data_IF_716788253131
#
_entry.id   IF_716788253131
#
_cell.length_a   1.000
_cell.length_b   1.000
_cell.length_c   1.000
_cell.angle_alpha   90.00
_cell.angle_beta   90.00
_cell.angle_gamma   90.00
#
_symmetry.space_group_name_H-M   'P 1'
#
loop_
_entity.id
_entity.type
_entity.pdbx_description
1 polymer ?
#
# COMPACT_ATOMS: atom_id res chain seq x y z
N UNK A 1 -6.42 5.69 -11.52
CA UNK A 1 -5.36 6.79 -11.66
C UNK A 1 -4.06 6.32 -11.06
N UNK A 2 -3.35 6.67 -12.26
CA UNK A 2 -2.02 6.36 -12.29
C UNK A 2 -1.21 7.87 -13.07
N UNK A 3 -0.10 8.03 -12.38
CA UNK A 3 0.38 9.36 -12.60
C UNK A 3 1.63 9.13 -13.58
N UNK A 4 2.15 7.90 -14.02
CA UNK A 4 3.11 7.11 -14.97
C UNK A 4 1.89 7.13 -15.99
N UNK A 5 2.25 7.52 -17.57
CA UNK A 5 1.82 7.36 -18.25
C UNK A 5 1.83 6.05 -18.72
N UNK A 6 2.81 5.31 -19.09
CA UNK A 6 2.81 3.73 -19.38
C UNK A 6 2.53 2.87 -18.04
N UNK A 7 2.15 3.07 -16.99
CA UNK A 7 1.64 2.30 -16.35
C UNK A 7 0.06 2.65 -16.35
N UNK A 8 -0.24 3.39 -16.78
CA UNK A 8 -1.56 4.21 -16.97
C UNK A 8 -2.44 3.22 -17.95
N UNK A 9 -1.62 3.37 -19.36
CA UNK A 9 -2.36 2.84 -20.25
C UNK A 9 -1.81 1.30 -20.16
N UNK A 10 -0.88 0.63 -19.58
CA UNK A 10 -0.97 -1.07 -19.42
C UNK A 10 -2.11 -1.52 -18.75
N UNK A 11 -2.27 -0.46 -17.66
CA UNK A 11 -3.53 -0.74 -16.49
C UNK A 11 -4.74 -0.89 -16.95
N UNK A 12 -4.87 -0.32 -17.92
CA UNK A 12 -6.41 0.17 -18.82
C UNK A 12 -6.21 -0.52 -20.04
N UNK A 13 -5.12 -1.05 -20.59
CA UNK A 13 -5.15 -2.50 -21.46
C UNK A 13 -5.18 -3.74 -20.74
N UNK A 14 -4.79 -4.17 -19.61
CA UNK A 14 -5.18 -5.40 -18.74
C UNK A 14 -6.15 -5.22 -18.79
N UNK A 15 -6.73 -4.42 -18.12
CA UNK A 15 -8.12 -4.53 -17.01
C UNK A 15 -9.60 -4.54 -18.44
N UNK A 16 -9.45 -3.75 -19.47
CA UNK A 16 -9.94 -3.81 -20.99
C UNK A 16 -10.37 -5.32 -21.60
N UNK A 17 -8.45 -6.15 -21.24
CA UNK A 17 -8.78 -7.48 -21.86
C UNK A 17 -8.92 -8.45 -20.73
N UNK A 18 -9.55 -8.15 -19.44
CA UNK A 18 -10.23 -9.18 -18.59
C UNK A 18 -11.72 -8.87 -18.82
N UNK A 19 -12.38 -7.80 -19.05
CA UNK A 19 -13.71 -7.50 -19.43
C UNK A 19 -14.22 -6.54 -18.69
N UNK A 20 -13.01 -5.99 -17.96
CA UNK A 20 -13.88 -4.51 -16.98
C UNK A 20 -13.57 -3.48 -18.44
N UNK A 21 -14.95 -3.06 -17.79
CA UNK A 21 -15.41 -1.52 -18.72
C UNK A 21 -14.53 -0.18 -17.87
N UNK A 22 -13.27 0.09 -18.60
CA UNK A 22 -12.26 1.12 -18.21
C UNK A 22 -13.48 2.92 -18.89
N UNK A 23 -13.72 3.08 -18.06
CA UNK A 23 -14.57 4.40 -18.46
C UNK A 23 -14.26 5.68 -17.99
N UNK A 24 -13.29 5.61 -17.35
CA UNK A 24 -11.82 7.18 -17.37
C UNK A 24 -10.97 6.29 -16.87
N UNK A 25 -9.46 7.37 -17.03
CA UNK A 25 -8.47 7.46 -16.90
C UNK A 25 -7.78 8.72 -16.43
N UNK A 26 -7.00 8.67 -15.34
CA UNK A 26 -6.67 9.85 -15.16
C UNK A 26 -5.31 9.69 -14.35
N UNK A 27 -4.51 11.22 -14.83
CA UNK A 27 -3.06 11.07 -14.18
C UNK A 27 -2.93 11.86 -12.62
N UNK A 28 -3.66 12.15 -12.01
CA UNK A 28 -3.99 12.84 -10.97
C UNK A 28 -4.89 13.02 -10.10
N UNK A 29 -5.03 13.30 -9.02
CA UNK A 29 -6.08 12.91 -8.30
C UNK A 29 -7.49 14.13 -8.42
N UNK A 30 -7.04 15.43 -8.88
CA UNK A 30 -7.63 16.31 -9.45
C UNK A 30 -8.68 15.93 -10.78
N UNK A 31 -7.59 15.52 -11.83
CA UNK A 31 -8.58 15.17 -12.78
C UNK A 31 -9.82 13.64 -12.54
N UNK A 32 -9.36 12.59 -11.53
CA UNK A 32 -9.95 11.65 -11.21
C UNK A 32 -11.42 12.11 -10.78
N UNK A 33 -11.61 13.40 -9.85
CA UNK A 33 -12.52 13.77 -9.18
C UNK A 33 -13.46 14.61 -9.95
N UNK A 34 -12.77 15.21 -11.10
CA UNK A 34 -13.71 15.92 -12.20
C UNK A 34 -13.90 15.12 -13.01
N UNK A 35 -13.34 13.51 -13.77
CA UNK A 35 -13.98 13.11 -14.14
C UNK A 35 -15.18 12.06 -13.56
N UNK A 36 -15.15 11.79 -12.40
CA UNK A 36 -16.21 11.06 -11.42
C UNK A 36 -17.05 11.67 -11.67
N UNK A 37 -17.49 13.30 -11.45
CA UNK A 37 -18.91 13.97 -11.47
C UNK A 37 -19.78 13.37 -12.46
N UNK A 38 -20.85 12.81 -11.99
CA UNK A 38 -21.93 12.41 -13.04
C UNK A 38 -21.72 11.34 -13.29
N UNK A 39 -20.84 10.52 -13.22
CA UNK A 39 -19.92 9.25 -13.55
C UNK A 39 -20.85 8.12 -12.50
N UNK A 40 -21.36 7.07 -13.17
CA UNK A 40 -21.74 5.52 -12.56
C UNK A 40 -20.40 4.86 -12.58
N UNK A 41 -19.61 4.86 -11.33
CA UNK A 41 -18.56 3.71 -11.26
C UNK A 41 -18.91 2.91 -10.16
N UNK A 42 -18.46 1.57 -10.87
CA UNK A 42 -18.28 0.52 -9.66
C UNK A 42 -17.16 0.81 -8.90
N UNK A 43 -15.97 0.29 -9.27
CA UNK A 43 -14.79 0.88 -8.83
C UNK A 43 -13.67 1.73 -9.40
N UNK A 44 -12.99 1.91 -8.76
CA UNK A 44 -12.01 2.58 -9.37
C UNK A 44 -10.30 2.32 -8.16
N UNK A 45 -9.51 2.12 -9.16
CA UNK A 45 -8.14 1.50 -9.15
C UNK A 45 -6.92 3.34 -9.33
N UNK A 46 -6.27 3.01 -7.94
CA UNK A 46 -5.75 4.03 -7.77
C UNK A 46 -4.26 3.87 -7.02
N UNK A 47 -3.61 4.48 -7.84
CA UNK A 47 -2.04 4.19 -7.83
C UNK A 47 -2.21 5.25 -6.18
N UNK A 48 -1.07 4.97 -4.99
CA UNK A 48 -0.92 5.50 -3.78
C UNK A 48 -0.18 7.05 -3.90
N UNK A 49 1.21 6.81 -4.95
CA UNK A 49 1.58 7.61 -5.03
C UNK A 49 1.39 8.14 -6.22
N UNK A 50 0.68 9.66 -6.44
CA UNK A 50 0.04 10.24 -7.51
C UNK A 50 1.09 11.54 -7.99
N UNK A 51 2.36 11.42 -7.22
CA UNK A 51 3.02 12.41 -7.72
C UNK A 51 2.48 14.32 -6.65
N UNK A 52 2.84 15.32 -7.05
CA UNK A 52 2.46 16.27 -6.59
C UNK A 52 1.24 16.82 -6.34
N UNK A 53 0.53 17.22 -4.97
CA UNK A 53 -0.48 16.77 -4.67
C UNK A 53 -1.05 15.89 -3.69
N UNK A 54 -2.40 15.85 -3.77
CA UNK A 54 -3.22 14.53 -3.11
C UNK A 54 -3.21 13.45 -2.87
N UNK A 55 -2.68 12.52 -1.75
CA UNK A 55 -2.11 11.13 -2.13
C UNK A 55 -3.40 10.71 -3.13
N UNK A 56 -2.96 9.27 -2.97
CA UNK A 56 -4.27 7.85 -3.75
C UNK A 56 -4.84 7.81 -2.26
N UNK A 57 -4.63 8.02 -1.07
CA UNK A 57 -5.59 7.92 -0.23
C UNK A 57 -6.40 8.59 0.25
N UNK A 58 -5.55 9.97 -0.09
CA UNK A 58 -7.09 11.44 0.20
C UNK A 58 -7.50 11.32 -0.97
N UNK A 59 -7.24 10.92 -2.33
CA UNK A 59 -8.38 11.01 -3.43
C UNK A 59 -9.42 9.36 -3.02
N UNK A 60 -9.20 8.48 -2.37
CA UNK A 60 -10.02 7.06 -2.27
C UNK A 60 -11.19 7.75 -1.11
N UNK A 61 -10.66 8.94 -0.48
CA UNK A 61 -11.98 9.17 0.49
C UNK A 61 -12.67 9.81 0.04
N UNK A 62 -11.87 11.27 -0.91
CA UNK A 62 -12.65 12.14 -1.57
C UNK A 62 -14.20 11.39 -2.92
N UNK A 63 -13.32 10.01 -3.34
CA UNK A 63 -14.41 9.72 -4.62
C UNK A 63 -15.40 8.79 -3.55
N UNK A 64 -14.84 8.32 -2.76
CA UNK A 64 -15.99 7.72 -1.70
C UNK A 64 -17.27 8.65 -1.50
N UNK A 65 -16.86 9.84 -0.93
CA UNK A 65 -17.58 11.23 -0.42
C UNK A 65 -18.58 11.22 -1.68
N UNK A 66 -17.86 11.73 -2.86
CA UNK A 66 -18.63 12.44 -3.95
C UNK A 66 -19.20 11.71 -4.91
N UNK A 67 -19.13 9.96 -4.45
CA UNK A 67 -19.70 9.36 -6.06
C UNK A 67 -20.47 8.53 -5.02
N UNK A 68 -20.39 7.74 -3.68
CA UNK A 68 -21.11 7.18 -3.09
C UNK A 68 -20.59 5.74 -2.70
N UNK A 69 -21.05 4.80 -2.99
CA UNK A 69 -20.73 3.17 -2.59
C UNK A 69 -19.90 2.85 -3.56
N UNK A 70 -18.64 3.30 -4.11
CA UNK A 70 -17.51 2.96 -5.15
C UNK A 70 -16.57 1.95 -4.21
N UNK A 71 -16.17 0.98 -4.90
CA UNK A 71 -15.37 0.06 -4.59
C UNK A 71 -13.72 0.43 -5.11
N UNK A 72 -13.08 0.38 -4.26
CA UNK A 72 -11.32 1.27 -3.99
C UNK A 72 -10.60 0.08 -3.80
N UNK A 73 -9.79 0.17 -4.86
CA UNK A 73 -8.70 -0.31 -4.59
C UNK A 73 -7.38 0.18 -4.90
N UNK A 74 -6.40 0.26 -4.00
CA UNK A 74 -5.05 0.79 -3.74
C UNK A 74 -4.29 0.36 -4.60
N UNK A 75 -3.42 0.78 -5.88
CA UNK A 75 -2.28 0.82 -5.99
C UNK A 75 -1.02 1.04 -5.34
N UNK A 76 -0.09 0.38 -5.21
CA UNK A 76 1.20 0.71 -4.23
C UNK A 76 2.51 -0.28 -4.94
N UNK A 77 3.88 0.43 -4.95
CA UNK A 77 5.17 -0.29 -4.84
C UNK A 77 4.92 -1.27 -3.59
N UNK A 78 4.31 -0.24 -2.74
CA UNK A 78 4.68 -1.65 -0.43
C UNK A 78 3.82 -2.43 -0.42
N UNK A 79 3.91 -3.17 -0.03
CA UNK A 79 3.42 -4.86 0.23
C UNK A 79 2.49 -3.91 1.54
N UNK A 80 2.68 -3.49 2.15
CA UNK A 80 2.60 -2.92 3.69
C UNK A 80 2.07 -1.43 3.13
N UNK A 81 0.47 -0.29 3.51
CA UNK A 81 0.20 0.89 3.76
C UNK A 81 1.29 1.68 4.25
N UNK A 82 1.13 0.76 5.46
CA UNK A 82 2.29 1.51 6.60
C UNK A 82 3.83 2.16 6.06
N UNK A 83 4.37 1.04 5.50
CA UNK A 83 5.44 1.49 5.04
C UNK A 83 5.36 2.71 4.12
N UNK A 84 4.53 3.08 3.30
CA UNK A 84 4.08 4.44 2.34
C UNK A 84 3.81 5.00 3.15
N UNK A 85 3.72 5.56 4.32
CA UNK A 85 3.35 6.33 5.41
C UNK A 85 1.90 6.60 5.49
N UNK A 86 1.27 5.54 4.89
CA UNK A 86 -0.13 5.47 4.77
C UNK A 86 -1.01 4.90 6.24
N UNK A 87 -1.88 5.55 7.09
CA UNK A 87 -2.33 5.62 8.20
C UNK A 87 -3.96 4.78 7.20
N UNK A 88 -3.68 2.99 7.19
CA UNK A 88 -4.84 2.15 6.40
C UNK A 88 -6.46 2.85 7.48
N UNK A 89 -6.25 3.26 8.32
CA UNK A 89 -7.34 3.29 9.22
C UNK A 89 -8.30 5.03 8.48
N UNK A 90 -7.72 5.14 7.90
CA UNK A 90 -8.21 6.54 7.16
C UNK A 90 -8.61 6.55 5.83
N UNK A 91 -8.70 4.83 5.13
CA UNK A 91 -9.11 4.57 4.04
C UNK A 91 -10.32 4.24 3.76
N UNK A 92 -11.35 4.49 2.90
CA UNK A 92 -12.56 4.23 3.88
C UNK A 92 -13.06 2.64 3.39
N UNK A 93 -13.68 2.24 4.68
CA UNK A 93 -13.80 0.64 4.46
C UNK A 93 -14.14 -0.03 3.38
N UNK A 94 -13.83 -1.08 3.41
CA UNK A 94 -14.16 -2.34 2.27
C UNK A 94 -12.56 -1.61 1.19
N UNK A 95 -11.84 -0.73 1.49
CA UNK A 95 -10.97 -0.79 0.34
C UNK A 95 -9.83 -1.99 0.39
N UNK A 96 -9.87 -2.72 -0.76
CA UNK A 96 -8.88 -3.26 -1.32
C UNK A 96 -7.54 -2.70 -1.93
N UNK A 97 -6.01 -3.32 -1.75
CA UNK A 97 -4.57 -3.44 -1.70
C UNK A 97 -4.32 -4.62 -2.73
N UNK A 98 -3.65 -3.68 -3.53
CA UNK A 98 -2.39 -4.76 -4.40
C UNK A 98 -1.39 -3.89 -4.94
N UNK A 99 -0.38 -4.53 -4.66
CA UNK A 99 1.50 -4.62 -4.99
C UNK A 99 1.29 -3.78 -6.55
N UNK A 100 2.22 -3.06 -7.29
CA UNK A 100 2.39 -3.32 -8.49
C UNK A 100 3.26 -4.41 -9.07
N UNK A 101 4.17 -4.87 -8.44
CA UNK A 101 4.39 -6.21 -8.55
C UNK A 101 3.15 -7.63 -8.95
N UNK A 102 1.98 -7.46 -9.16
CA UNK A 102 1.10 -8.15 -9.27
C UNK A 102 0.46 -7.63 -10.46
N UNK A 103 0.65 -6.74 -11.30
CA UNK A 103 0.01 -6.06 -12.38
C UNK A 103 0.07 -7.15 -13.60
N UNK A 104 1.05 -7.94 -13.32
CA UNK A 104 1.01 -8.93 -14.83
C UNK A 104 -0.10 -10.23 -14.38
N UNK A 105 -0.94 -9.75 -13.34
CA UNK A 105 -1.98 -10.78 -13.11
C UNK A 105 -3.28 -10.16 -13.13
N UNK A 106 -4.21 -10.32 -14.46
CA UNK A 106 -5.24 -10.05 -14.21
C UNK A 106 -6.01 -10.07 -13.61
N UNK A 107 -6.01 -11.45 -13.16
CA UNK A 107 -7.27 -11.84 -12.90
C UNK A 107 -7.04 -11.75 -11.52
N UNK A 108 -6.31 -11.79 -10.77
CA UNK A 108 -6.15 -10.99 -9.45
C UNK A 108 -6.49 -9.16 -9.20
N UNK A 109 -6.24 -8.38 -10.05
CA UNK A 109 -6.82 -7.26 -10.69
C UNK A 109 -8.60 -7.46 -10.24
N UNK A 110 -9.25 -7.80 -11.63
CA UNK A 110 -10.50 -8.23 -11.34
C UNK A 110 -10.89 -8.83 -10.01
N UNK A 111 -10.38 -10.19 -9.18
CA UNK A 111 -11.32 -10.40 -8.09
C UNK A 111 -10.62 -9.31 -6.88
N UNK A 112 -9.57 -8.46 -6.95
CA UNK A 112 -9.39 -7.03 -5.64
C UNK A 112 -11.12 -6.38 -6.30
N UNK A 113 -11.35 -5.89 -7.57
CA UNK A 113 -11.99 -4.91 -7.95
C UNK A 113 -13.64 -5.39 -7.57
N UNK A 114 -13.92 -6.91 -7.64
CA UNK A 114 -15.43 -7.65 -7.57
C UNK A 114 -15.50 -7.14 -6.25
N UNK A 115 -14.23 -7.63 -5.14
CA UNK A 115 -14.32 -7.29 -3.91
C UNK A 115 -14.82 -6.38 -3.24
N UNK A 116 -13.91 -5.03 -3.65
CA UNK A 116 -13.86 -3.83 -3.43
C UNK A 116 -15.39 -3.21 -3.69
N UNK A 117 -15.88 -3.34 -4.60
CA UNK A 117 -17.53 -3.15 -5.14
C UNK A 117 -18.15 -3.69 -4.28
N UNK A 118 -18.25 -5.62 -3.88
CA UNK A 118 -19.12 -6.08 -2.86
C UNK A 118 -19.31 -5.31 -1.56
N UNK A 119 -17.91 -4.87 -1.04
CA UNK A 119 -17.69 -4.74 0.00
C UNK A 119 -18.37 -2.92 0.59
N UNK A 120 -17.72 -2.42 -0.75
CA UNK A 120 -18.38 -0.74 -0.61
C UNK A 120 -19.77 -0.79 -0.37
N UNK A 121 -20.83 -1.58 -0.83
CA UNK A 121 -22.25 -2.04 -0.89
C UNK A 121 -22.89 -2.53 0.62
N UNK A 122 -21.95 -3.47 0.83
CA UNK A 122 -22.10 -4.15 2.54
C UNK A 122 -21.27 -3.01 3.37
N UNK A 123 -20.82 -2.19 3.75
CA UNK A 123 -20.02 -1.70 4.73
C UNK A 123 -20.98 -1.14 5.66
N UNK A 124 -21.67 -1.79 6.44
CA UNK A 124 -21.80 -1.70 8.05
C UNK A 124 -20.75 -1.67 8.84
N UNK A 125 -20.07 -3.09 8.19
CA UNK A 125 -19.44 -3.59 10.37
C UNK A 125 -17.89 -4.47 9.62
N UNK A 126 -17.26 -4.21 8.51
CA UNK A 126 -16.20 -4.98 8.14
C UNK A 126 -14.89 -4.59 8.07
N UNK A 127 -14.04 -4.09 8.78
CA UNK A 127 -12.28 -3.07 8.55
C UNK A 127 -11.88 -4.02 8.06
N UNK A 128 -12.48 -4.65 6.62
CA UNK A 128 -11.50 -5.70 6.19
C UNK A 128 -10.94 -4.79 4.66
N UNK A 129 -9.32 -4.03 5.15
CA UNK A 129 -8.44 -3.89 4.54
C UNK A 129 -7.52 -5.51 4.25
N UNK A 130 -8.21 -6.40 3.09
CA UNK A 130 -7.27 -7.60 2.64
C UNK A 130 -5.99 -6.67 2.08
N UNK A 131 -4.88 -7.05 3.20
CA UNK A 131 -4.09 -7.02 2.81
C UNK A 131 -3.63 -8.06 2.72
N UNK A 132 -2.89 -8.61 1.13
CA UNK A 132 -2.27 -9.96 1.42
C UNK A 132 -1.34 -10.37 2.02
N UNK A 133 -1.16 -11.27 2.91
CA UNK A 133 -0.37 -11.34 4.04
C UNK A 133 1.05 -10.83 3.90
N UNK A 134 1.41 -9.89 4.11
CA UNK A 134 2.86 -9.33 3.96
C UNK A 134 3.67 -9.92 5.39
N UNK A 135 4.78 -10.41 5.12
CA UNK A 135 5.26 -10.77 6.01
C UNK A 135 5.76 -9.58 7.67
N UNK A 136 5.64 -8.51 6.62
CA UNK A 136 5.41 -7.41 7.75
C UNK A 136 4.31 -7.13 8.30
N UNK A 137 2.86 -7.75 7.87
CA UNK A 137 1.90 -7.99 8.66
C UNK A 137 1.52 -7.96 10.52
N UNK A 138 1.36 -7.70 11.43
CA UNK A 138 1.51 -7.54 12.64
C UNK A 138 3.01 -6.66 13.21
N UNK A 139 3.69 -6.11 12.87
CA UNK A 139 4.54 -4.91 13.05
C UNK A 139 3.74 -4.12 13.45
N UNK A 140 4.08 -3.45 14.85
CA UNK A 140 3.47 -2.23 15.00
C UNK A 140 3.76 -1.08 14.52
N UNK A 141 3.56 0.27 14.31
CA UNK A 141 3.90 1.52 13.31
C UNK A 141 5.36 1.61 13.61
N UNK A 142 5.58 1.47 15.05
CA UNK A 142 6.95 2.06 15.48
C UNK A 142 7.84 0.89 15.00
N UNK A 143 7.72 -0.27 15.17
CA UNK A 143 8.57 -1.37 14.44
C UNK A 143 8.75 -1.36 13.01
N UNK A 144 7.93 -0.70 11.88
CA UNK A 144 7.58 -0.89 10.86
C UNK A 144 8.56 0.45 10.69
N UNK A 145 8.41 1.75 11.33
CA UNK A 145 9.30 3.00 11.14
C UNK A 145 10.92 2.68 11.56
N UNK A 146 10.96 2.14 12.30
CA UNK A 146 12.25 1.14 12.57
C UNK A 146 12.94 0.31 11.91
N UNK A 147 12.08 -0.08 11.26
CA UNK A 147 12.74 -1.21 9.85
C UNK A 147 13.32 -0.22 8.96
N UNK A 148 12.25 0.59 8.62
CA UNK A 148 12.66 2.01 7.47
C UNK A 148 14.11 2.40 7.62
N UNK A 149 14.03 2.89 8.78
CA UNK A 149 15.43 3.08 9.06
C UNK A 149 16.45 2.02 9.10
N UNK A 150 16.45 0.47 9.52
CA UNK A 150 17.45 0.06 8.84
C UNK A 150 17.88 -0.29 7.81
N UNK A 151 16.67 -0.20 6.43
CA UNK A 151 16.66 -0.48 5.35
C UNK A 151 17.27 0.98 4.86
N UNK A 152 17.17 2.01 4.95
CA UNK A 152 17.97 3.68 5.04
C UNK A 152 19.71 3.12 4.97
N UNK A 153 19.93 2.60 6.21
CA UNK A 153 21.52 1.94 6.53
C UNK A 153 21.51 2.44 7.33
N UNK A 154 21.06 3.45 8.36
CA UNK A 154 21.30 3.89 9.81
C UNK A 154 21.89 3.07 10.90
N UNK A 155 22.58 3.51 11.66
CA UNK A 155 22.91 2.42 12.46
C UNK A 155 22.17 2.79 13.81
N UNK A 156 22.34 2.00 15.07
CA UNK A 156 21.42 1.99 16.55
C UNK A 156 21.36 3.02 16.58
N UNK A 157 22.66 3.64 16.88
CA UNK A 157 22.79 4.98 17.89
C UNK A 157 22.27 6.06 16.79
N UNK A 158 22.49 6.34 15.05
CA UNK A 158 21.74 7.19 14.85
C UNK A 158 20.30 7.15 14.82
N UNK A 159 19.58 5.50 15.12
CA UNK A 159 18.38 5.88 15.20
C UNK A 159 17.78 5.75 16.51
N UNK A 160 18.72 5.49 17.18
CA UNK A 160 18.46 5.93 18.79
C UNK A 160 18.13 7.46 18.98
N UNK A 161 18.93 8.44 18.54
CA UNK A 161 19.06 9.92 18.35
C UNK A 161 18.05 10.38 17.37
N UNK A 162 18.24 10.06 16.32
CA UNK A 162 16.80 10.48 15.90
C UNK A 162 15.22 10.64 16.69
N UNK A 163 15.40 9.25 17.09
CA UNK A 163 14.35 8.96 17.79
C UNK A 163 13.73 9.46 19.16
N UNK A 164 15.19 9.94 19.59
CA UNK A 164 15.44 10.47 21.14
C UNK A 164 15.08 9.28 22.06
N UNK A 165 15.45 8.34 21.60
CA UNK A 165 15.81 6.84 22.49
C UNK A 165 16.69 6.28 22.81
N UNK A 166 16.91 5.52 23.94
CA UNK A 166 18.60 4.55 23.96
C UNK A 166 18.80 3.20 22.67
N UNK A 167 19.87 3.54 22.67
CA UNK A 167 20.20 2.07 21.64
C UNK A 167 20.07 1.18 22.24
N UNK A 168 19.85 0.76 23.27
CA UNK A 168 19.09 -0.75 24.00
C UNK A 168 18.08 -0.61 23.81
N UNK A 169 17.19 0.19 23.60
CA UNK A 169 15.50 0.28 23.23
C UNK A 169 15.54 0.07 21.80
N UNK A 170 16.27 0.47 20.59
CA UNK A 170 16.39 0.35 19.44
C UNK A 170 16.54 -1.50 19.54
N UNK A 171 17.79 -1.91 20.03
CA UNK A 171 18.65 -3.23 19.40
C UNK A 171 17.33 -4.02 20.27
N UNK A 172 16.70 -3.99 20.86
CA UNK A 172 15.41 -4.65 21.69
C UNK A 172 13.99 -5.12 20.43
N UNK A 173 13.91 -3.29 19.89
CA UNK A 173 13.11 -3.19 19.20
C UNK A 173 13.35 -4.35 17.70
N UNK A 174 14.42 -4.05 17.10
CA UNK A 174 15.23 -4.96 15.99
C UNK A 174 15.09 -6.43 16.39
N UNK A 175 15.71 -6.87 17.24
CA UNK A 175 15.45 -8.32 17.87
C UNK A 175 14.21 -8.78 18.01
N UNK A 176 13.04 -7.84 17.91
CA UNK A 176 11.68 -8.57 18.16
C UNK A 176 11.20 -8.50 16.39
N UNK A 177 11.76 -7.13 15.59
CA UNK A 177 11.07 -7.34 14.54
C UNK A 177 11.76 -8.58 13.60
N UNK A 178 13.01 -8.73 14.25
CA UNK A 178 13.53 -9.73 13.49
C UNK A 178 13.36 -11.66 13.83
N UNK A 179 12.40 -11.54 15.11
CA UNK A 179 12.19 -12.66 15.87
C UNK A 179 10.61 -12.86 15.08
N UNK A 180 9.73 -11.93 14.82
CA UNK A 180 8.44 -11.57 13.93
C UNK A 180 8.60 -12.33 12.85
N UNK A 181 9.61 -12.31 11.90
CA UNK A 181 9.90 -11.82 10.41
C UNK A 181 10.82 -13.76 10.01
N UNK A 182 10.87 -14.43 11.53
CA UNK A 182 11.28 -15.75 11.34
C UNK A 182 12.97 -15.42 11.08
N UNK A 183 13.52 -13.99 11.28
CA UNK A 183 14.89 -14.34 10.66
C UNK A 183 15.76 -14.63 12.26
N UNK A 184 16.34 -15.62 12.30
CA UNK A 184 17.13 -16.35 13.02
C UNK A 184 18.43 -15.85 13.26
N UNK A 185 19.38 -16.09 14.58
CA UNK A 185 20.44 -15.79 15.16
C UNK A 185 21.10 -16.72 14.40
N UNK A 186 21.96 -16.50 13.16
CA UNK A 186 23.28 -17.02 12.38
C UNK A 186 24.12 -16.18 12.55
N UNK A 187 25.57 -16.93 13.02
CA UNK A 187 26.31 -16.69 13.29
C UNK A 187 27.31 -16.07 11.94
N UNK A 188 26.56 -16.33 10.73
CA UNK A 188 27.43 -16.52 9.07
C UNK A 188 26.41 -15.22 8.58
N UNK A 189 25.70 -14.60 9.12
CA UNK A 189 24.63 -13.35 8.25
C UNK A 189 24.33 -12.22 9.06
N UNK A 190 24.51 -11.40 9.04
CA UNK A 190 24.24 -10.13 9.27
C UNK A 190 22.69 -9.82 9.92
N UNK A 191 22.31 -9.65 10.82
CA UNK A 191 20.52 -9.62 10.90
C UNK A 191 20.03 -8.38 10.17
N UNK A 192 21.19 -6.94 10.39
CA UNK A 192 20.13 -5.84 9.62
C UNK A 192 20.47 -5.94 8.16
N UNK A 193 21.29 -6.59 7.73
CA UNK A 193 20.77 -7.03 6.08
C UNK A 193 19.63 -8.11 6.02
N UNK A 194 19.41 -8.69 6.70
CA UNK A 194 18.32 -9.48 6.79
C UNK A 194 17.06 -8.85 6.50
N UNK A 195 17.14 -7.96 7.52
CA UNK A 195 16.11 -7.10 8.12
C UNK A 195 15.76 -6.11 6.65
N UNK A 196 17.10 -5.46 6.34
CA UNK A 196 16.71 -4.58 4.97
C UNK A 196 16.69 -5.32 3.82
N UNK A 197 16.56 -6.32 3.87
CA UNK A 197 16.07 -7.40 2.78
C UNK A 197 14.85 -7.59 2.66
N UNK A 198 14.57 -8.32 3.79
CA UNK A 198 12.79 -8.19 4.51
C UNK A 198 12.19 -7.07 3.92
N UNK A 199 12.27 -6.48 4.06
CA UNK A 199 12.14 -4.69 3.87
C UNK A 199 11.84 -4.22 2.54
N UNK A 200 13.14 -4.46 1.80
CA UNK A 200 13.24 -4.22 0.26
C UNK A 200 12.19 -5.29 -0.44
N UNK A 201 12.20 -6.21 -0.10
CA UNK A 201 11.87 -7.38 -0.60
C UNK A 201 10.05 -7.51 -0.60
N UNK A 202 9.38 -6.96 0.28
CA UNK A 202 8.31 -6.73 0.84
C UNK A 202 7.67 -5.05 0.54
N UNK A 203 8.49 -4.32 0.65
CA UNK A 203 8.41 -2.68 -0.17
C UNK A 203 8.62 -2.47 -1.60
N UNK A 204 9.37 -3.38 -2.53
CA UNK A 204 9.56 -3.37 -3.57
C UNK A 204 11.12 -2.45 -4.45
N UNK A 205 11.86 -2.05 -2.98
CA UNK A 205 12.94 -1.70 -2.99
C UNK A 205 13.11 -0.25 -3.82
N UNK A 206 12.94 1.35 -2.77
CA UNK A 206 13.29 2.60 -3.13
C UNK A 206 13.99 2.66 -1.80
#
# INVERSE_FOLDING_TARGET
VEDNSFARVTLGGTLAAAGVDVVHEASSAHEALALARGSALDAALIDLDLGDGPTGADLAVALRRQVGPVGIVILTSFADPRAAGVDASLLPPGTGYLTKGSLGDADALVIALARAVRLAVTSGDDPGVTIRESRLAGLTDNQMELLRMVSAGLSNAEIARERGIGESAVERTVARVAQHLGIGIDSRTNRRVLLARAYIEETGGR
#
